data_IF_100065728726
#
_entry.id   IF_100065728726
#
_cell.length_a   1.000
_cell.length_b   1.000
_cell.length_c   1.000
_cell.angle_alpha   90.00
_cell.angle_beta   90.00
_cell.angle_gamma   90.00
#
_symmetry.space_group_name_H-M   'P 1'
#
loop_
_entity.id
_entity.type
_entity.pdbx_description
1 polymer ?
#
# COMPACT_ATOMS: atom_id res chain seq x y z
N UNK A 1 -12.35 -19.34 20.39
CA UNK A 1 -11.72 -17.94 20.82
C UNK A 1 -10.16 -17.87 19.89
N UNK A 2 -10.45 -17.39 19.12
CA UNK A 2 -9.03 -17.19 18.42
C UNK A 2 -9.14 -16.31 17.05
N UNK A 3 -9.81 -15.13 17.52
CA UNK A 3 -9.79 -13.95 16.48
C UNK A 3 -8.79 -12.93 16.65
N UNK A 4 -8.49 -13.06 17.67
CA UNK A 4 -7.28 -11.88 18.19
C UNK A 4 -5.82 -11.86 17.71
N UNK A 5 -5.43 -12.78 17.19
CA UNK A 5 -3.60 -13.32 16.72
C UNK A 5 -3.34 -12.53 14.81
N UNK A 6 -4.68 -13.16 14.52
CA UNK A 6 -4.34 -12.38 13.08
C UNK A 6 -4.54 -11.10 13.02
N UNK A 7 -5.20 -10.54 13.41
CA UNK A 7 -5.50 -8.95 13.38
C UNK A 7 -4.19 -8.23 13.83
N UNK A 8 -3.59 -8.62 14.93
CA UNK A 8 -2.67 -8.29 15.41
C UNK A 8 -1.28 -8.10 14.11
N UNK A 9 -1.16 -9.21 13.52
CA UNK A 9 -0.29 -9.67 12.36
C UNK A 9 -0.77 -8.02 11.50
N UNK A 10 -1.47 -7.81 11.11
CA UNK A 10 -2.28 -6.82 10.41
C UNK A 10 -1.77 -5.39 11.17
N UNK A 11 -1.51 -4.83 12.43
CA UNK A 11 -1.50 -3.96 12.98
C UNK A 11 -0.05 -3.03 11.49
N UNK A 12 1.13 -3.69 11.51
CA UNK A 12 1.63 -2.98 10.89
C UNK A 12 1.86 -3.64 9.70
N UNK A 13 0.80 -3.02 8.46
CA UNK A 13 1.13 -3.37 7.19
C UNK A 13 2.47 -3.78 6.40
N UNK A 14 2.99 -3.30 6.80
CA UNK A 14 4.85 -3.12 5.98
C UNK A 14 5.15 -4.41 6.37
N UNK A 15 5.10 -4.92 7.36
CA UNK A 15 5.56 -6.48 7.95
C UNK A 15 5.17 -7.49 7.69
N UNK A 16 3.26 -7.22 7.80
CA UNK A 16 2.61 -8.68 7.77
C UNK A 16 2.80 -8.37 6.07
N UNK A 17 3.15 -7.87 4.98
CA UNK A 17 3.70 -8.19 3.24
C UNK A 17 4.95 -7.68 2.76
N UNK A 18 5.79 -8.23 4.08
CA UNK A 18 7.22 -7.54 3.91
C UNK A 18 7.68 -8.93 2.79
N UNK A 19 7.17 -10.11 2.43
CA UNK A 19 8.09 -10.86 1.18
C UNK A 19 7.26 -10.22 -0.42
N UNK A 20 6.33 -9.42 -0.33
CA UNK A 20 5.51 -8.85 -1.24
C UNK A 20 6.65 -7.71 -1.80
N UNK A 21 6.70 -7.22 -0.80
CA UNK A 21 7.64 -5.70 -0.18
C UNK A 21 8.97 -5.69 -1.28
N UNK A 22 9.47 -6.97 -0.93
CA UNK A 22 10.91 -7.23 -1.97
C UNK A 22 10.86 -7.31 -3.30
N UNK A 23 9.54 -7.18 -3.92
CA UNK A 23 9.13 -7.11 -5.48
C UNK A 23 8.50 -6.58 -6.25
N UNK A 24 7.93 -5.32 -5.07
CA UNK A 24 6.90 -4.62 -5.60
C UNK A 24 7.61 -3.54 -6.04
N UNK A 25 8.85 -3.17 -6.21
CA UNK A 25 9.40 -1.74 -6.86
C UNK A 25 9.88 -2.71 -8.42
N UNK A 26 9.90 -4.15 -8.39
CA UNK A 26 10.27 -4.35 -9.76
C UNK A 26 9.10 -5.05 -10.79
N UNK A 27 8.19 -5.14 -9.42
CA UNK A 27 6.74 -5.28 -10.31
C UNK A 27 6.03 -4.41 -10.56
N UNK A 28 6.28 -3.39 -10.12
CA UNK A 28 6.08 -1.56 -10.81
C UNK A 28 6.63 -1.28 -11.87
N UNK A 29 7.74 -1.54 -11.54
CA UNK A 29 8.73 -1.22 -12.91
C UNK A 29 7.93 -1.82 -14.55
N UNK A 30 7.67 -3.09 -14.10
CA UNK A 30 7.11 -3.65 -15.46
C UNK A 30 6.12 -3.88 -15.42
N UNK A 31 4.78 -2.72 -14.64
CA UNK A 31 3.50 -2.80 -14.38
C UNK A 31 2.91 -2.40 -16.08
N UNK A 32 2.57 -2.34 -16.70
CA UNK A 32 2.43 -1.44 -17.99
C UNK A 32 1.41 -0.40 -17.46
N UNK A 33 0.17 -0.54 -16.14
CA UNK A 33 -0.91 0.45 -15.52
C UNK A 33 -0.05 1.11 -15.23
N UNK A 34 0.67 1.25 -14.11
CA UNK A 34 1.48 1.62 -13.19
C UNK A 34 1.95 2.55 -14.36
N UNK A 35 2.87 1.85 -15.15
CA UNK A 35 4.04 2.68 -15.84
C UNK A 35 3.34 3.94 -16.90
N UNK A 36 2.19 3.00 -16.94
CA UNK A 36 0.71 4.44 -18.04
C UNK A 36 0.71 5.78 -17.43
N UNK A 37 0.29 5.35 -15.61
CA UNK A 37 0.80 6.75 -14.80
C UNK A 37 1.01 7.75 -14.39
N UNK A 38 1.96 6.62 -14.41
CA UNK A 38 3.59 7.44 -13.94
C UNK A 38 4.32 7.98 -15.07
N UNK A 39 3.89 7.72 -16.31
CA UNK A 39 4.30 8.44 -17.46
C UNK A 39 3.70 9.57 -18.33
N UNK A 40 2.97 9.97 -17.10
CA UNK A 40 1.61 11.43 -17.19
C UNK A 40 2.92 12.48 -17.81
N UNK A 41 2.74 13.93 -17.82
CA UNK A 41 2.96 14.94 -18.03
C UNK A 41 3.06 15.74 -17.06
N UNK A 42 1.95 15.13 -16.43
CA UNK A 42 1.22 15.49 -15.17
C UNK A 42 2.27 15.93 -13.76
N UNK A 43 3.02 14.46 -13.62
CA UNK A 43 4.45 14.74 -12.46
C UNK A 43 5.68 15.66 -12.75
N UNK A 44 5.07 16.69 -12.20
CA UNK A 44 6.32 17.98 -12.09
C UNK A 44 7.39 17.54 -11.03
N UNK A 45 6.65 17.25 -9.69
CA UNK A 45 7.32 17.23 -8.56
C UNK A 45 6.92 15.77 -8.30
N UNK A 46 7.84 15.22 -7.54
CA UNK A 46 7.67 14.01 -6.70
C UNK A 46 6.51 13.71 -5.94
N UNK A 47 5.91 13.03 -5.91
CA UNK A 47 4.43 12.80 -4.93
C UNK A 47 4.67 10.87 -4.48
N UNK A 48 4.51 11.19 -2.89
CA UNK A 48 4.93 10.54 -2.29
C UNK A 48 3.30 9.87 -1.76
N UNK A 49 2.77 8.76 -1.86
CA UNK A 49 1.80 8.19 -1.14
C UNK A 49 2.47 6.83 -0.45
N UNK A 50 1.53 6.64 0.98
CA UNK A 50 1.55 6.61 2.20
C UNK A 50 0.14 5.05 2.08
N UNK A 51 0.85 4.04 2.28
CA UNK A 51 -0.49 3.05 3.04
C UNK A 51 -0.02 2.16 4.34
N UNK A 52 -0.79 2.39 5.07
CA UNK A 52 -0.81 1.88 5.96
C UNK A 52 -2.58 1.40 6.92
N UNK A 53 -2.17 1.04 8.61
CA UNK A 53 -3.22 0.67 8.99
C UNK A 53 -3.32 1.48 10.41
N UNK A 54 -4.65 1.96 10.58
CA UNK A 54 -4.83 2.59 11.60
C UNK A 54 -4.25 2.16 12.65
N UNK A 55 -3.28 3.39 13.75
CA UNK A 55 -2.90 2.75 15.01
C UNK A 55 -1.81 2.07 14.95
N UNK A 56 -1.19 2.30 13.78
CA UNK A 56 0.37 2.25 13.38
C UNK A 56 0.85 3.06 12.04
N UNK A 57 2.26 4.22 12.86
CA UNK A 57 2.56 4.78 11.80
C UNK A 57 3.56 4.32 10.64
N UNK A 58 4.05 3.00 11.01
CA UNK A 58 4.64 2.44 9.61
C UNK A 58 3.75 2.32 8.52
N UNK A 59 4.09 2.44 7.55
CA UNK A 59 3.52 2.60 6.48
C UNK A 59 4.85 2.03 4.99
N UNK A 60 3.91 1.73 4.15
CA UNK A 60 4.38 1.66 3.02
C UNK A 60 4.50 2.86 1.85
N UNK A 61 5.97 3.09 1.90
CA UNK A 61 5.82 4.75 0.87
C UNK A 61 6.23 3.97 -0.54
N UNK A 62 5.35 4.70 -1.42
CA UNK A 62 5.23 4.76 -2.93
C UNK A 62 5.37 6.17 -3.37
N UNK A 63 6.51 6.22 -3.73
CA UNK A 63 7.10 7.70 -4.62
C UNK A 63 7.48 7.48 -6.51
N UNK A 64 6.32 8.31 -6.61
CA UNK A 64 6.34 8.46 -8.44
C UNK A 64 6.98 9.74 -8.23
N UNK A 65 8.26 9.97 -9.02
CA UNK A 65 9.16 10.87 -9.42
C UNK A 65 8.78 11.14 -11.42
N UNK A 66 8.73 12.31 -11.64
CA UNK A 66 9.04 12.99 -12.87
C UNK A 66 10.06 11.86 -13.90
N UNK A 67 9.59 11.37 -14.84
CA UNK A 67 10.25 10.83 -15.99
C UNK A 67 10.18 9.02 -15.27
N UNK A 68 8.59 8.95 -15.34
CA UNK A 68 8.77 7.15 -14.86
C UNK A 68 9.48 6.53 -13.98
N UNK A 69 9.88 6.99 -12.66
CA UNK A 69 10.49 6.13 -11.43
C UNK A 69 9.60 6.32 -11.02
N UNK A 70 9.57 4.98 -9.77
CA UNK A 70 8.77 4.44 -9.20
C UNK A 70 10.14 4.05 -7.80
N UNK A 71 9.82 4.61 -6.31
CA UNK A 71 10.68 4.22 -5.35
C UNK A 71 9.81 3.21 -3.96
N UNK A 72 9.83 2.54 -3.89
CA UNK A 72 8.64 1.81 -2.82
C UNK A 72 10.03 1.61 -1.46
N UNK A 73 9.41 2.03 -0.23
CA UNK A 73 10.63 2.22 0.56
C UNK A 73 9.27 1.52 2.37
N UNK A 74 9.38 1.50 3.19
CA UNK A 74 9.28 1.30 4.63
C UNK A 74 9.41 2.82 5.09
N UNK A 75 8.45 3.46 5.89
CA UNK A 75 8.77 4.60 6.36
C UNK A 75 7.45 5.26 7.53
N UNK A 76 7.53 5.89 8.03
CA UNK A 76 6.46 6.62 8.53
C UNK A 76 5.57 7.28 7.41
N UNK A 77 4.09 7.14 7.91
CA UNK A 77 3.02 7.80 7.36
C UNK A 77 3.36 9.37 7.44
N UNK A 78 3.48 10.52 8.26
CA UNK A 78 3.83 11.21 8.33
C UNK A 78 5.14 11.91 7.00
N UNK A 79 5.99 10.80 6.18
CA UNK A 79 6.57 10.61 5.07
C UNK A 79 5.29 10.81 4.17
N UNK A 80 4.38 11.03 4.25
CA UNK A 80 3.62 11.09 2.67
C UNK A 80 2.67 12.17 2.34
N UNK A 81 2.60 12.71 1.68
CA UNK A 81 1.53 13.63 0.95
C UNK A 81 0.35 13.55 1.22
N UNK A 82 -0.34 12.25 1.01
CA UNK A 82 -1.23 11.70 1.93
C UNK A 82 -1.14 10.14 1.90
N UNK A 83 -2.02 9.91 2.22
CA UNK A 83 -2.12 7.93 2.93
C UNK A 83 -4.03 7.18 2.52
N UNK A 84 -3.37 6.04 2.22
CA UNK A 84 -4.53 5.25 2.52
C UNK A 84 -4.34 4.74 3.59
N UNK A 85 -5.50 4.41 3.93
CA UNK A 85 -5.45 4.05 5.74
C UNK A 85 -6.84 3.54 5.49
N UNK A 86 -6.82 2.00 6.55
CA UNK A 86 -7.40 0.86 6.55
C UNK A 86 -7.31 0.25 8.13
N UNK A 87 -8.21 -0.18 8.46
CA UNK A 87 -7.99 -1.02 9.90
C UNK A 87 -7.33 -2.48 9.74
N UNK A 88 -6.76 -3.14 10.34
CA UNK A 88 -5.84 -4.27 10.45
C UNK A 88 -6.74 -4.97 9.74
N UNK A 89 -8.20 -5.32 10.21
CA UNK A 89 -9.15 -6.77 10.28
C UNK A 89 -9.50 -6.12 8.17
N UNK A 90 -9.82 -5.04 7.65
CA UNK A 90 -10.03 -4.52 6.40
C UNK A 90 -8.48 -4.99 5.56
N UNK A 91 -7.43 -4.57 6.00
CA UNK A 91 -6.36 -5.21 5.46
C UNK A 91 -6.17 -6.89 5.48
N UNK A 92 -6.27 -7.46 6.29
CA UNK A 92 -6.61 -8.64 6.11
C UNK A 92 -7.33 -9.62 5.64
N UNK A 93 -8.70 -8.52 5.35
CA UNK A 93 -9.55 -9.32 4.63
C UNK A 93 -9.17 -9.02 2.82
N UNK A 94 -8.56 -8.03 2.68
CA UNK A 94 -8.56 -7.26 1.63
C UNK A 94 -7.03 -8.62 0.99
N UNK A 95 -5.92 -9.33 1.44
CA UNK A 95 -5.01 -9.76 1.29
C UNK A 95 -5.55 -11.11 1.70
N UNK A 96 -6.57 -11.77 2.05
CA UNK A 96 -7.24 -13.02 1.80
C UNK A 96 -6.92 -14.04 0.97
N UNK A 97 -6.39 -15.13 1.01
CA UNK A 97 -6.02 -16.04 0.06
C UNK A 97 -7.62 -16.66 -0.40
N UNK A 98 -8.65 -16.26 0.38
CA UNK A 98 -10.10 -16.73 -0.15
C UNK A 98 -10.97 -15.46 0.39
N UNK A 99 -10.95 -14.37 -0.68
CA UNK A 99 -12.06 -13.20 -0.36
C UNK A 99 -13.33 -13.69 -0.17
N UNK A 100 -13.85 -12.90 0.63
CA UNK A 100 -15.32 -13.19 1.03
C UNK A 100 -16.19 -12.17 0.20
N UNK A 101 -17.72 -12.99 -0.29
CA UNK A 101 -18.65 -11.56 -0.23
C UNK A 101 -19.32 -10.40 0.92
N UNK A 102 -19.39 -9.78 0.35
CA UNK A 102 -19.30 -8.61 -1.20
C UNK A 102 -17.85 -8.49 -1.56
N UNK A 103 -17.40 -8.83 -2.87
CA UNK A 103 -16.07 -8.46 -3.42
C UNK A 103 -15.94 -7.15 -3.71
N UNK A 104 -16.03 -6.49 -2.56
CA UNK A 104 -16.06 -4.60 -3.34
C UNK A 104 -14.93 -4.52 -2.63
N UNK A 105 -14.18 -3.25 -3.59
CA UNK A 105 -13.30 -2.38 -2.91
C UNK A 105 -13.76 -1.28 -2.30
N UNK A 106 -13.86 -1.33 -0.84
CA UNK A 106 -14.62 -0.12 0.16
C UNK A 106 -13.88 1.16 -0.74
N UNK A 107 -14.80 1.77 -1.55
CA UNK A 107 -14.39 3.10 -1.76
C UNK A 107 -15.51 3.82 -0.41
N UNK A 108 -14.79 4.57 0.05
CA UNK A 108 -15.45 5.57 1.09
C UNK A 108 -16.05 6.54 0.38
N UNK A 109 -17.24 6.97 0.84
CA UNK A 109 -18.21 8.02 0.75
C UNK A 109 -17.92 8.70 1.83
#
# INVERSE_FOLDING_TARGET
MSTNSSAYAWRSLPEAVSPALKKLNQLLDNDPQWQAFIHTEGIHNPVTMGVHSTGSDDAILVSAEPGSRTTVSIGRSSQAEFALVAQPEHWESFFSASPKAPYTSFVGI
#
